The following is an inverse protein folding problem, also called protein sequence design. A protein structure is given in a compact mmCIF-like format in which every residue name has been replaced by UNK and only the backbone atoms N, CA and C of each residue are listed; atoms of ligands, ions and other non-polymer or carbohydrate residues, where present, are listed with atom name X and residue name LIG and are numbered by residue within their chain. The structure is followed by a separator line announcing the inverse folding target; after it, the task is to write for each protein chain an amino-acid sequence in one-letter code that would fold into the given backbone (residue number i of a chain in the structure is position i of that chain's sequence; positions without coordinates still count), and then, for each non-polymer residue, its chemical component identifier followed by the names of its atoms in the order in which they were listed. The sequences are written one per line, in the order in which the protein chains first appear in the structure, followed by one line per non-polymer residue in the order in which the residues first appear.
data_IF_406025397255
#
_entry.id   IF_406025397255
#
_cell.length_a   1.000
_cell.length_b   1.000
_cell.length_c   1.000
_cell.angle_alpha   90.00
_cell.angle_beta   90.00
_cell.angle_gamma   90.00
#
_symmetry.space_group_name_H-M   'P 1'
#
loop_
_entity.id
_entity.type
_entity.pdbx_description
1 polymer ?
#
# COMPACT_ATOMS: atom_id res chain seq x y z
N UNK A 1 -17.57 5.82 13.55
CA UNK A 1 -17.85 4.70 12.55
C UNK A 1 -16.59 3.23 13.40
N UNK A 2 -17.22 1.91 13.14
CA UNK A 2 -16.54 1.05 13.46
C UNK A 2 -16.54 -0.10 12.40
N UNK A 3 -15.41 -0.77 11.97
CA UNK A 3 -15.16 -1.67 11.05
C UNK A 3 -14.46 -2.75 11.78
N UNK A 4 -14.70 -3.86 11.52
CA UNK A 4 -14.62 -4.85 11.69
C UNK A 4 -13.77 -6.14 10.50
N UNK A 5 -12.78 -6.62 10.10
CA UNK A 5 -12.62 -7.48 9.21
C UNK A 5 -11.87 -8.93 9.62
N UNK A 6 -12.33 -9.79 9.89
CA UNK A 6 -12.32 -11.49 9.62
C UNK A 6 -11.23 -11.66 8.65
N UNK A 7 -10.20 -12.03 8.08
CA UNK A 7 -9.32 -12.73 6.91
C UNK A 7 -8.69 -13.78 7.42
N UNK A 8 -9.16 -14.93 6.72
CA UNK A 8 -8.47 -16.48 6.32
C UNK A 8 -7.83 -16.19 5.34
N UNK A 9 -6.96 -17.03 5.57
CA UNK A 9 -5.55 -17.01 4.42
C UNK A 9 -5.19 -18.21 4.36
N UNK A 10 -4.80 -19.33 3.33
CA UNK A 10 -4.30 -20.18 2.76
C UNK A 10 -3.35 -20.37 1.85
N UNK A 11 -2.08 -20.14 1.65
CA UNK A 11 -1.66 -19.82 0.56
C UNK A 11 -0.40 -20.95 0.15
N UNK A 12 0.39 -21.52 -0.89
CA UNK A 12 1.62 -22.04 -0.88
C UNK A 12 2.18 -21.35 -1.80
N UNK A 13 3.86 -21.28 -1.74
CA UNK A 13 4.99 -20.92 -2.31
C UNK A 13 5.76 -21.71 -2.91
N UNK A 14 6.15 -21.83 -4.25
CA UNK A 14 6.79 -22.67 -4.57
C UNK A 14 8.29 -21.68 -5.53
N UNK A 15 9.46 -22.65 -5.22
CA UNK A 15 10.54 -21.78 -5.49
C UNK A 15 10.76 -22.23 -7.22
N UNK A 16 10.34 -21.41 -7.91
CA UNK A 16 11.32 -21.96 -9.29
C UNK A 16 12.53 -21.69 -9.73
N UNK A 17 13.23 -20.46 -9.28
CA UNK A 17 14.56 -20.39 -8.77
C UNK A 17 15.22 -19.91 -7.83
N UNK A 18 15.99 -20.53 -7.24
CA UNK A 18 16.77 -20.08 -6.08
C UNK A 18 18.38 -20.19 -5.94
N UNK A 19 18.86 -18.97 -6.57
CA UNK A 19 20.65 -18.84 -6.49
C UNK A 19 20.92 -17.81 -5.11
N UNK A 20 22.03 -17.79 -4.85
CA UNK A 20 22.39 -16.35 -3.84
C UNK A 20 22.19 -15.25 -4.15
N UNK A 21 22.06 -15.11 -5.77
CA UNK A 21 21.81 -13.74 -6.22
C UNK A 21 20.87 -13.48 -6.98
N UNK A 22 19.84 -14.54 -6.91
CA UNK A 22 18.23 -14.10 -7.58
C UNK A 22 17.57 -15.09 -6.84
N UNK A 23 16.49 -15.04 -6.81
CA UNK A 23 15.11 -16.01 -6.70
C UNK A 23 13.89 -15.74 -7.66
N UNK A 24 13.46 -16.69 -7.83
CA UNK A 24 12.32 -16.70 -8.59
C UNK A 24 11.18 -17.62 -7.93
N UNK A 25 9.55 -16.95 -7.49
CA UNK A 25 8.58 -17.88 -6.82
C UNK A 25 7.79 -17.51 -7.63
N UNK A 26 6.52 -18.63 -7.59
CA UNK A 26 5.19 -18.76 -7.78
C UNK A 26 4.19 -18.63 -6.26
N UNK A 27 3.54 -18.57 -6.30
CA UNK A 27 2.19 -18.39 -5.20
C UNK A 27 1.23 -18.45 -5.87
N UNK A 28 0.05 -19.15 -4.53
CA UNK A 28 -1.50 -19.27 -4.74
C UNK A 28 -1.83 -18.99 -3.60
N UNK A 29 -3.02 -18.55 -3.15
CA UNK A 29 -3.22 -18.04 -2.04
C UNK A 29 -4.78 -17.84 -2.17
N UNK A 30 -5.46 -18.38 -1.64
CA UNK A 30 -6.90 -18.33 -1.13
C UNK A 30 -7.37 -17.88 0.09
N UNK A 31 -7.81 -16.67 -0.09
CA UNK A 31 -8.37 -15.98 1.00
C UNK A 31 -10.08 -15.85 0.93
N UNK A 32 -10.79 -15.75 2.56
CA UNK A 32 -11.78 -15.83 2.91
C UNK A 32 -11.99 -14.43 4.00
N UNK A 33 -12.40 -13.33 3.31
CA UNK A 33 -12.73 -12.16 4.34
C UNK A 33 -13.87 -11.89 4.96
N UNK A 34 -14.69 -11.29 5.57
CA UNK A 34 -15.61 -11.29 6.41
C UNK A 34 -15.55 -9.83 7.16
N UNK A 35 -16.28 -8.57 6.26
CA UNK A 35 -16.29 -7.56 6.75
C UNK A 35 -17.68 -6.83 6.97
N UNK A 36 -17.46 -6.48 7.92
CA UNK A 36 -18.74 -5.43 8.85
C UNK A 36 -18.26 -3.64 9.36
N UNK A 37 -18.65 -3.47 8.30
CA UNK A 37 -18.75 -1.77 8.60
C UNK A 37 -19.96 -1.25 9.29
N UNK A 38 -20.16 -0.52 10.22
CA UNK A 38 -21.08 0.46 11.22
C UNK A 38 -20.81 1.37 11.90
N UNK A 39 -21.96 2.48 11.79
CA UNK A 39 -21.88 3.36 11.13
C UNK A 39 -23.21 4.06 12.32
N UNK A 40 -22.97 5.00 13.32
CA UNK A 40 -23.57 5.15 14.34
C UNK A 40 -23.88 4.63 15.55
N UNK A 41 -23.00 4.16 16.21
CA UNK A 41 -23.43 2.69 17.48
C UNK A 41 -23.71 1.71 16.38
N UNK A 42 -23.84 1.20 15.69
CA UNK A 42 -23.94 0.04 15.09
C UNK A 42 -25.47 0.39 14.21
N UNK A 43 -26.49 1.43 14.38
CA UNK A 43 -27.75 1.81 14.01
C UNK A 43 -27.70 1.30 12.59
N UNK A 44 -26.65 1.72 12.04
CA UNK A 44 -26.66 1.63 10.16
C UNK A 44 -25.36 0.48 10.07
N UNK A 45 -25.41 -0.37 8.89
CA UNK A 45 -24.43 -0.99 8.72
C UNK A 45 -24.31 -2.25 6.99
N UNK A 46 -22.85 -2.29 6.56
CA UNK A 46 -22.78 -3.37 5.85
C UNK A 46 -21.98 -4.34 5.99
N UNK A 47 -22.63 -5.52 5.94
CA UNK A 47 -22.10 -6.98 5.89
C UNK A 47 -21.54 -7.40 4.73
N UNK A 48 -20.20 -7.57 4.10
CA UNK A 48 -19.82 -8.38 3.16
C UNK A 48 -18.81 -9.40 3.48
N UNK A 49 -19.13 -10.33 2.40
CA UNK A 49 -17.99 -11.59 2.47
C UNK A 49 -17.24 -11.43 1.21
N UNK A 50 -15.70 -11.38 1.22
CA UNK A 50 -15.27 -11.43 -0.13
C UNK A 50 -14.28 -13.09 -0.24
N UNK A 51 -14.55 -13.82 -1.19
CA UNK A 51 -13.43 -15.11 -1.08
C UNK A 51 -13.00 -14.72 -2.56
N UNK A 52 -11.53 -14.88 -2.05
CA UNK A 52 -10.47 -14.79 -3.16
C UNK A 52 -9.88 -16.01 -3.41
N UNK A 53 -9.30 -16.09 -4.98
CA UNK A 53 -7.87 -16.79 -5.26
C UNK A 53 -7.05 -15.89 -6.01
N UNK A 54 -5.22 -15.77 -5.82
CA UNK A 54 -4.63 -14.99 -6.17
C UNK A 54 -3.49 -16.08 -6.24
N UNK A 55 -3.26 -15.48 -7.42
CA UNK A 55 -1.73 -15.95 -7.86
C UNK A 55 -0.77 -15.18 -8.36
N UNK A 56 0.50 -15.28 -7.84
CA UNK A 56 1.59 -14.30 -7.73
C UNK A 56 2.68 -14.63 -8.77
N UNK A 57 3.73 -13.89 -9.28
CA UNK A 57 4.88 -14.88 -9.60
C UNK A 57 5.80 -13.22 -8.98
N UNK A 58 6.68 -13.81 -8.12
CA UNK A 58 7.57 -12.61 -7.74
C UNK A 58 8.83 -13.07 -7.77
N UNK A 59 9.91 -12.16 -7.30
CA UNK A 59 11.23 -12.29 -7.37
C UNK A 59 12.20 -10.97 -6.94
N UNK A 60 13.38 -11.55 -6.45
CA UNK A 60 14.51 -10.72 -5.95
C UNK A 60 15.54 -10.78 -6.88
N UNK A 61 16.24 -10.08 -6.71
CA UNK A 61 18.30 -9.81 -7.63
C UNK A 61 18.93 -8.75 -6.96
N UNK A 62 20.27 -9.49 -6.57
CA UNK A 62 20.97 -8.46 -5.68
C UNK A 62 22.55 -8.60 -6.67
N UNK A 63 22.96 -7.98 -6.78
CA UNK A 63 24.28 -7.61 -7.46
C UNK A 63 24.63 -6.39 -6.98
N UNK A 64 26.12 -6.56 -6.23
CA UNK A 64 26.88 -5.69 -5.59
C UNK A 64 25.85 -4.71 -4.80
N UNK A 65 26.09 -3.68 -5.18
CA UNK A 65 25.02 -1.94 -4.56
C UNK A 65 23.47 -2.33 -4.90
N UNK A 66 23.24 -3.12 -5.87
CA UNK A 66 21.87 -3.06 -6.52
C UNK A 66 21.00 -4.19 -5.66
N UNK A 67 19.85 -4.05 -5.51
CA UNK A 67 19.01 -4.60 -4.56
C UNK A 67 17.58 -4.57 -5.55
N UNK A 68 16.68 -5.29 -5.94
CA UNK A 68 15.55 -5.15 -6.55
C UNK A 68 14.23 -6.20 -6.55
N UNK A 69 13.44 -6.41 -6.06
CA UNK A 69 12.20 -6.93 -6.23
C UNK A 69 11.28 -6.66 -6.79
N UNK A 70 10.43 -7.53 -7.44
CA UNK A 70 9.23 -7.32 -8.01
C UNK A 70 8.09 -8.28 -7.62
N UNK A 71 6.87 -8.07 -7.99
CA UNK A 71 5.80 -8.89 -7.46
C UNK A 71 4.93 -8.47 -8.79
N UNK A 72 4.18 -9.46 -9.23
CA UNK A 72 3.04 -9.20 -11.00
C UNK A 72 2.09 -10.41 -10.25
N UNK A 73 0.96 -9.80 -9.95
CA UNK A 73 -0.23 -10.82 -9.16
C UNK A 73 -1.61 -10.51 -10.07
N UNK A 74 -2.30 -11.99 -9.75
CA UNK A 74 -3.88 -11.17 -10.94
C UNK A 74 -4.44 -12.32 -9.35
N UNK A 75 -5.72 -11.39 -8.94
CA UNK A 75 -6.67 -11.90 -8.08
C UNK A 75 -7.91 -12.18 -8.70
N UNK A 76 -8.63 -13.20 -8.59
CA UNK A 76 -10.05 -13.23 -8.81
C UNK A 76 -10.52 -13.68 -7.58
N UNK A 77 -12.01 -13.23 -7.94
CA UNK A 77 -13.04 -13.32 -6.57
C UNK A 77 -14.32 -12.92 -6.55
N UNK A 78 -15.03 -13.48 -5.42
CA UNK A 78 -16.21 -12.92 -5.84
C UNK A 78 -16.73 -11.87 -4.16
N UNK A 79 -17.37 -11.19 -4.16
CA UNK A 79 -17.75 -10.14 -2.96
C UNK A 79 -19.63 -10.52 -2.67
N UNK A 80 -19.90 -10.98 -2.16
CA UNK A 80 -21.06 -11.24 -1.80
C UNK A 80 -21.82 -10.24 -0.55
N UNK A 81 -22.84 -9.37 -0.83
CA UNK A 81 -23.42 -8.51 0.45
C UNK A 81 -24.11 -9.67 1.30
N UNK A 82 -24.79 -9.77 2.37
CA UNK A 82 -24.96 -10.22 3.65
C UNK A 82 -25.85 -9.27 4.24
N UNK A 83 -25.83 -8.11 4.45
CA UNK A 83 -26.71 -7.63 5.02
C UNK A 83 -26.33 -5.94 4.43
N UNK A 84 -27.02 -4.88 4.35
CA UNK A 84 -26.76 -3.67 3.46
C UNK A 84 -28.02 -2.67 4.13
N UNK A 85 -28.03 -1.67 5.23
CA UNK A 85 -29.16 -0.91 5.50
C UNK A 85 -28.50 0.84 5.78
N UNK A 86 -27.95 0.47 5.08
CA UNK A 86 -27.06 1.81 5.04
C UNK A 86 -26.98 2.48 3.47
N UNK A 87 -25.93 1.53 2.61
CA UNK A 87 -25.48 1.88 1.74
C UNK A 87 -25.28 0.45 0.51
N UNK A 88 -25.90 0.60 -0.41
CA UNK A 88 -25.46 -0.60 -1.59
C UNK A 88 -23.82 -0.65 -1.92
N UNK A 89 -23.02 -1.65 -1.58
CA UNK A 89 -21.33 -1.64 -2.05
C UNK A 89 -21.29 -0.92 -3.56
N UNK A 90 -20.09 -0.54 -3.70
CA UNK A 90 -20.00 0.07 -5.52
C UNK A 90 -20.27 -1.22 -6.33
N UNK A 91 -19.64 -2.26 -6.05
CA UNK A 91 -19.92 -3.66 -6.95
C UNK A 91 -20.32 -4.97 -5.86
N UNK A 92 -20.63 -6.13 -6.79
CA UNK A 92 -20.83 -7.24 -6.08
C UNK A 92 -21.35 -7.65 -6.82
N UNK A 93 -20.68 -9.40 -6.44
CA UNK A 93 -20.37 -10.82 -7.36
C UNK A 93 -18.80 -10.66 -7.76
N UNK A 94 -18.77 -11.37 -9.02
CA UNK A 94 -17.25 -11.37 -9.78
C UNK A 94 -16.24 -10.59 -9.94
N UNK A 95 -15.16 -10.49 -9.45
CA UNK A 95 -13.89 -9.42 -9.83
C UNK A 95 -12.63 -9.60 -10.17
N UNK A 96 -12.28 -9.29 -10.85
CA UNK A 96 -10.83 -9.43 -11.22
C UNK A 96 -10.01 -8.00 -11.39
N UNK A 97 -8.79 -8.15 -10.81
CA UNK A 97 -7.58 -7.12 -10.73
C UNK A 97 -6.22 -8.03 -11.21
N UNK A 98 -5.69 -6.72 -11.70
CA UNK A 98 -4.12 -7.65 -11.77
C UNK A 98 -3.48 -6.37 -10.81
N UNK A 99 -2.07 -7.00 -10.38
CA UNK A 99 -1.46 -5.79 -9.09
C UNK A 99 0.05 -6.08 -10.00
N UNK A 100 0.83 -4.71 -9.44
CA UNK A 100 2.52 -5.38 -10.02
C UNK A 100 3.42 -4.19 -8.88
N UNK A 101 4.18 -4.66 -8.25
CA UNK A 101 4.85 -4.32 -7.16
C UNK A 101 6.64 -3.93 -7.37
N UNK A 102 7.35 -3.09 -8.23
CA UNK A 102 8.31 -2.73 -7.82
C UNK A 102 9.11 -2.14 -6.78
N UNK A 103 10.35 -2.31 -6.27
CA UNK A 103 11.17 -1.99 -5.49
C UNK A 103 12.65 -1.99 -6.02
N UNK A 104 13.21 -0.92 -5.50
CA UNK A 104 15.19 -1.22 -6.21
C UNK A 104 15.10 -0.30 -4.89
N UNK A 105 16.43 -0.88 -4.64
CA UNK A 105 17.61 0.15 -3.43
C UNK A 105 18.77 0.30 -4.20
N UNK A 106 19.75 1.38 -4.54
CA UNK A 106 20.94 1.25 -4.65
C UNK A 106 21.63 2.07 -3.43
N UNK A 107 22.71 1.21 -3.50
CA UNK A 107 23.52 1.83 -2.29
C UNK A 107 24.82 2.68 -2.69
N UNK A 108 24.71 3.73 -2.76
CA UNK A 108 25.04 4.96 -3.30
C UNK A 108 26.67 4.97 -2.81
N UNK A 109 26.77 5.26 -1.27
CA UNK A 109 28.00 4.73 -0.58
C UNK A 109 27.44 4.01 0.84
N UNK A 110 28.57 4.03 1.60
CA UNK A 110 28.18 3.44 2.78
C UNK A 110 26.93 3.76 3.88
N UNK A 111 26.70 5.28 3.80
CA UNK A 111 25.92 6.01 4.63
C UNK A 111 24.28 6.41 3.84
N UNK A 112 24.72 6.56 2.56
CA UNK A 112 23.75 6.73 1.54
C UNK A 112 22.76 5.63 0.42
N UNK A 113 22.14 5.67 0.77
CA UNK A 113 20.89 4.77 0.06
C UNK A 113 19.88 5.51 -1.46
N UNK A 114 19.72 5.28 -2.01
CA UNK A 114 18.53 5.25 -3.11
C UNK A 114 16.99 4.32 -3.23
N UNK A 115 16.08 4.93 -2.67
CA UNK A 115 15.23 3.88 -2.76
C UNK A 115 13.97 4.26 -3.57
N UNK A 116 13.64 3.31 -4.51
CA UNK A 116 12.83 3.88 -5.91
C UNK A 116 11.55 2.45 -5.00
N UNK A 117 9.74 2.78 -5.21
CA UNK A 117 9.44 1.89 -5.54
C UNK A 117 8.10 2.20 -6.68
N UNK A 118 7.80 1.28 -6.63
CA UNK A 118 6.43 1.62 -7.62
C UNK A 118 4.78 0.29 -7.35
N UNK A 119 3.68 0.59 -7.31
CA UNK A 119 2.95 -0.21 -6.71
C UNK A 119 1.72 0.65 -8.23
N UNK A 120 1.30 -0.95 -8.68
CA UNK A 120 -0.01 -0.37 -9.64
C UNK A 120 -1.18 -1.50 -9.22
N UNK A 121 -2.73 -1.06 -9.12
CA UNK A 121 -3.42 -2.08 -9.50
C UNK A 121 -4.08 -1.79 -11.22
N UNK A 122 -4.95 -2.96 -11.85
CA UNK A 122 -5.80 -2.46 -12.50
C UNK A 122 -6.67 -3.18 -12.47
N UNK A 123 -7.63 -2.97 -12.38
CA UNK A 123 -9.33 -3.23 -12.00
C UNK A 123 -10.21 -3.33 -13.21
N UNK A 124 -9.99 -5.06 -13.95
CA UNK A 124 -10.54 -5.28 -15.38
C UNK A 124 -12.37 -5.51 -15.30
N UNK A 125 -12.63 -5.66 -13.82
CA UNK A 125 -14.36 -5.22 -13.29
C UNK A 125 -14.30 -3.96 -12.13
N UNK A 126 -15.75 -3.45 -12.67
CA UNK A 126 -15.69 -2.53 -11.27
C UNK A 126 -15.62 -3.07 -10.11
N UNK A 127 -15.00 -2.48 -8.63
CA UNK A 127 -14.52 -3.26 -7.88
C UNK A 127 -15.30 -1.98 -6.39
N UNK A 128 -15.75 -3.03 -5.76
CA UNK A 128 -15.84 -2.62 -4.34
C UNK A 128 -14.72 -1.46 -3.68
N UNK A 129 -15.40 -0.82 -2.66
CA UNK A 129 -14.07 0.12 -2.00
C UNK A 129 -13.36 -0.73 -1.19
N UNK A 130 -13.45 -1.82 -0.71
CA UNK A 130 -12.58 -2.94 -0.26
C UNK A 130 -11.20 -3.25 -0.56
N UNK A 131 -11.61 -3.19 -1.95
CA UNK A 131 -10.64 -4.03 -2.85
C UNK A 131 -9.94 -2.98 -4.26
N UNK A 132 -10.46 -1.62 -3.79
CA UNK A 132 -9.56 -0.55 -4.45
C UNK A 132 -7.98 -0.14 -4.26
N UNK A 133 -7.59 0.44 -5.20
CA UNK A 133 -6.38 0.82 -4.87
C UNK A 133 -6.12 2.65 -4.75
N UNK A 134 -5.76 2.66 -3.54
CA UNK A 134 -5.78 3.89 -3.00
C UNK A 134 -4.09 4.59 -3.10
N UNK A 135 -4.06 5.96 -2.85
CA UNK A 135 -2.90 6.06 -3.63
C UNK A 135 -2.50 7.41 -2.38
N UNK A 136 -2.98 7.71 -1.56
CA UNK A 136 -2.54 8.48 -0.17
C UNK A 136 -2.67 7.95 1.51
N UNK A 137 -2.05 8.59 1.77
CA UNK A 137 -1.37 8.16 3.42
C UNK A 137 -0.33 7.63 3.81
N UNK A 138 0.06 7.34 4.93
CA UNK A 138 1.52 6.70 5.31
C UNK A 138 2.28 6.18 4.51
N UNK A 139 1.77 5.32 3.39
CA UNK A 139 2.21 4.26 3.30
C UNK A 139 1.99 4.73 1.24
N UNK A 140 2.13 5.63 1.27
CA UNK A 140 1.32 5.73 0.06
C UNK A 140 1.75 7.67 -0.22
N UNK A 141 0.50 8.28 -0.74
CA UNK A 141 1.59 9.55 -0.91
C UNK A 141 1.13 10.79 0.26
N UNK A 142 2.22 10.69 1.27
CA UNK A 142 2.20 10.79 2.67
C UNK A 142 1.43 12.44 2.62
N UNK A 143 1.64 13.30 1.94
CA UNK A 143 1.33 14.67 1.75
C UNK A 143 -0.68 14.70 2.49
N UNK A 144 -0.92 13.50 1.98
CA UNK A 144 -2.45 13.40 2.27
C UNK A 144 -3.19 12.37 3.19
N UNK A 145 -3.87 12.69 3.80
CA UNK A 145 -4.81 11.66 4.96
C UNK A 145 -4.95 10.37 4.14
N UNK A 146 -5.14 9.61 4.87
CA UNK A 146 -5.42 8.14 4.37
C UNK A 146 -7.15 8.34 3.68
N UNK A 147 -7.17 7.26 2.24
CA UNK A 147 -8.28 7.16 2.04
C UNK A 147 -9.09 8.12 0.69
N UNK A 148 -7.86 9.45 1.07
CA UNK A 148 -8.45 10.53 -0.29
C UNK A 148 -8.59 10.59 -1.37
N UNK A 149 -7.62 9.23 -1.98
CA UNK A 149 -8.09 8.65 -3.40
C UNK A 149 -8.42 7.53 -3.34
N UNK A 150 -9.02 6.55 -3.92
CA UNK A 150 -9.26 5.40 -4.10
C UNK A 150 -9.65 5.19 -5.24
N UNK A 151 -9.70 3.76 -6.36
CA UNK A 151 -10.25 3.99 -7.12
C UNK A 151 -9.66 2.22 -8.17
N UNK A 152 -10.73 1.69 -9.09
CA UNK A 152 -10.05 0.28 -9.18
C UNK A 152 -9.03 0.39 -10.12
N UNK A 153 -8.72 1.08 -10.69
CA UNK A 153 -7.09 1.33 -11.16
C UNK A 153 -6.26 2.52 -10.96
N UNK A 154 -4.81 2.43 -10.87
CA UNK A 154 -4.54 3.22 -10.47
C UNK A 154 -2.87 2.80 -10.10
N UNK A 155 -1.63 3.85 -9.85
CA UNK A 155 -0.04 3.67 -9.61
C UNK A 155 0.08 4.57 -8.80
N UNK A 156 0.80 4.50 -8.05
CA UNK A 156 1.73 4.97 -7.38
C UNK A 156 3.47 4.63 -7.06
N UNK A 157 4.56 5.77 -7.12
CA UNK A 157 5.53 5.97 -7.17
C UNK A 157 5.94 6.68 -6.02
N UNK A 158 7.24 6.32 -5.62
CA UNK A 158 7.97 6.83 -4.06
C UNK A 158 9.63 6.91 -4.98
N UNK A 159 9.90 8.19 -4.39
CA UNK A 159 11.67 7.75 -4.51
C UNK A 159 12.27 8.44 -3.36
N UNK A 160 12.85 8.17 -2.64
CA UNK A 160 13.60 8.44 -1.36
C UNK A 160 15.12 8.01 -1.01
N UNK A 161 15.76 9.17 -0.77
CA UNK A 161 16.98 9.01 -0.51
C UNK A 161 16.61 9.53 1.34
N UNK A 162 17.91 8.08 1.73
CA UNK A 162 18.02 7.97 2.54
C UNK A 162 19.55 8.19 3.41
N UNK A 163 20.24 8.62 4.50
CA UNK A 163 21.25 8.69 4.85
C UNK A 163 21.27 7.83 5.94
N UNK A 164 21.90 7.27 6.23
CA UNK A 164 22.30 6.56 7.83
C UNK A 164 23.16 7.59 8.50
N UNK A 165 22.74 7.93 9.67
CA UNK A 165 23.62 9.38 10.59
C UNK A 165 24.49 8.39 11.67
N UNK A 166 25.55 7.86 11.16
CA UNK A 166 26.95 7.14 12.04
C UNK A 166 26.56 5.80 12.64
N UNK A 167 26.23 5.42 13.92
CA UNK A 167 25.84 4.70 14.67
C UNK A 167 24.98 4.25 15.61
N UNK A 168 24.04 5.60 15.39
CA UNK A 168 23.06 5.85 16.28
C UNK A 168 21.75 5.19 16.20
N UNK A 169 21.76 4.76 15.12
CA UNK A 169 20.73 3.80 14.83
C UNK A 169 19.49 4.51 13.92
N UNK A 170 19.69 5.93 13.54
CA UNK A 170 19.20 6.96 12.94
C UNK A 170 19.19 7.14 11.70
N UNK A 171 18.38 7.14 10.61
CA UNK A 171 17.96 7.51 8.87
C UNK A 171 17.86 8.41 8.93
N UNK A 172 17.68 9.47 8.37
CA UNK A 172 17.67 10.80 7.59
C UNK A 172 16.40 10.40 6.33
N UNK A 173 15.82 10.82 6.02
CA UNK A 173 15.32 10.53 4.75
C UNK A 173 14.29 11.79 4.18
N UNK A 174 14.59 12.00 2.96
CA UNK A 174 14.04 12.95 1.74
C UNK A 174 12.74 12.27 0.60
N UNK A 175 12.16 12.31 0.17
CA UNK A 175 11.53 11.82 -0.53
C UNK A 175 10.38 12.69 -1.30
N UNK A 176 10.12 12.40 -2.26
CA UNK A 176 9.18 12.32 -3.02
C UNK A 176 8.14 11.65 -3.32
N UNK A 177 6.79 11.71 -3.41
CA UNK A 177 5.81 10.23 -3.82
C UNK A 177 4.86 11.30 -4.74
N UNK A 178 4.44 10.03 -5.63
CA UNK A 178 3.56 10.57 -6.53
C UNK A 178 2.09 9.31 -6.91
N UNK A 179 1.09 9.60 -6.70
CA UNK A 179 0.42 8.71 -7.86
C UNK A 179 -0.96 9.21 -8.32
N UNK A 180 -1.49 8.33 -9.16
CA UNK A 180 -2.48 8.03 -9.79
C UNK A 180 -3.92 7.87 -10.26
N UNK A 181 -4.74 7.65 -10.05
CA UNK A 181 -6.50 7.06 -10.15
C UNK A 181 -6.45 7.29 -11.27
N UNK A 182 -7.00 5.98 -12.08
CA UNK A 182 -7.52 5.98 -13.88
C UNK A 182 -8.88 5.63 -13.80
N UNK A 183 -9.79 6.00 -14.48
CA UNK A 183 -10.81 5.39 -15.01
C UNK A 183 -11.83 6.98 -14.50
N UNK A 184 -12.94 6.41 -14.10
CA UNK A 184 -13.85 7.36 -13.57
C UNK A 184 -13.75 8.03 -12.29
N UNK A 185 -13.26 9.11 -12.28
CA UNK A 185 -12.93 9.80 -11.33
C UNK A 185 -11.73 10.14 -11.39
N UNK A 186 -10.67 10.64 -12.31
CA UNK A 186 -8.88 10.35 -12.31
C UNK A 186 -9.01 11.22 -11.16
N UNK A 187 -7.99 11.48 -10.41
CA UNK A 187 -7.80 11.74 -9.32
C UNK A 187 -5.73 11.55 -9.24
N UNK A 188 -4.89 13.00 -9.59
CA UNK A 188 -3.77 12.95 -9.12
C UNK A 188 -3.21 13.39 -7.47
N UNK A 189 -2.12 12.76 -7.33
CA UNK A 189 -1.55 12.97 -5.90
C UNK A 189 -0.53 13.18 -6.16
N UNK A 190 0.70 14.34 -5.61
CA UNK A 190 1.93 14.19 -5.62
C UNK A 190 2.13 14.92 -4.38
N UNK A 191 3.16 14.39 -3.63
CA UNK A 191 3.60 15.51 -2.26
C UNK A 191 5.34 15.07 -1.84
N UNK A 192 6.11 15.95 -0.78
CA UNK A 192 7.18 15.53 -0.99
C UNK A 192 7.61 15.67 0.59
N UNK A 193 8.65 15.29 1.46
CA UNK A 193 8.97 15.51 2.62
C UNK A 193 10.36 15.02 3.12
N UNK A 194 10.51 15.27 4.22
CA UNK A 194 11.57 14.33 5.40
C UNK A 194 11.04 13.69 6.16
N UNK A 195 11.83 12.70 6.72
CA UNK A 195 11.32 11.47 7.87
C UNK A 195 12.86 11.42 8.38
N UNK A 196 12.36 10.70 9.69
CA UNK A 196 13.59 10.16 10.50
C UNK A 196 13.32 8.65 10.68
N UNK A 197 13.78 8.09 10.40
CA UNK A 197 13.78 6.58 10.96
C UNK A 197 14.47 5.88 11.86
N UNK A 198 14.02 5.34 12.77
CA UNK A 198 15.22 4.67 14.39
C UNK A 198 15.11 3.49 14.08
N UNK A 199 16.31 2.66 14.45
CA UNK A 199 16.38 1.69 14.40
C UNK A 199 17.38 0.77 15.02
N UNK A 200 18.09 0.73 16.23
CA UNK A 200 19.01 0.58 16.68
C UNK A 200 18.84 -0.95 17.14
N UNK A 201 17.98 -1.62 17.46
CA UNK A 201 17.96 -2.57 17.93
C UNK A 201 16.85 -3.77 16.99
N UNK A 202 16.74 -4.76 17.30
CA UNK A 202 15.64 -5.66 16.72
C UNK A 202 14.59 -5.59 17.22
N UNK A 203 14.20 -4.75 18.79
CA UNK A 203 12.91 -5.03 18.96
C UNK A 203 12.58 -3.30 19.03
N UNK A 204 12.84 -2.54 18.65
CA UNK A 204 12.46 -1.33 18.53
C UNK A 204 12.60 -1.10 16.73
N UNK A 205 11.44 -0.17 16.64
CA UNK A 205 11.17 0.87 15.02
C UNK A 205 10.72 1.91 15.35
N UNK A 206 11.30 2.89 14.87
CA UNK A 206 9.77 3.98 14.85
C UNK A 206 10.68 4.76 13.54
N UNK A 207 9.32 5.11 12.71
CA UNK A 207 9.60 6.16 11.77
C UNK A 207 8.66 7.35 12.13
N UNK A 208 8.96 8.42 11.32
CA UNK A 208 8.68 10.32 11.47
C UNK A 208 8.88 10.31 9.98
N UNK A 209 7.76 10.86 9.74
CA UNK A 209 7.52 11.56 8.34
C UNK A 209 6.76 12.80 8.31
N UNK A 210 7.04 14.17 8.13
CA UNK A 210 6.68 14.86 7.75
C UNK A 210 6.25 15.65 5.84
N UNK A 211 5.52 15.81 5.60
CA UNK A 211 4.96 15.97 4.18
C UNK A 211 4.14 16.77 3.85
N UNK A 212 4.11 17.72 2.47
CA UNK A 212 3.58 18.59 2.28
C UNK A 212 2.71 18.24 0.89
N UNK A 213 1.81 18.62 0.40
CA UNK A 213 1.35 18.31 -1.02
C UNK A 213 2.33 18.97 -2.37
N UNK A 214 2.15 18.35 -3.43
CA UNK A 214 2.99 19.60 -4.36
C UNK A 214 1.64 19.64 -5.57
N UNK A 215 1.09 20.78 -6.20
CA UNK A 215 0.10 21.12 -6.46
C UNK A 215 -1.10 21.80 -5.80
N UNK A 216 -1.95 20.47 -6.37
CA UNK A 216 -3.01 20.64 -5.83
C UNK A 216 -3.15 20.15 -4.28
N UNK A 217 -3.80 21.12 -3.16
CA UNK A 217 -3.79 20.65 -1.83
C UNK A 217 -5.01 20.70 -1.19
N UNK A 218 -6.12 20.48 -1.88
CA UNK A 218 -7.46 20.90 -1.24
C UNK A 218 -7.93 19.13 -1.51
N UNK A 219 -8.09 18.66 0.26
CA UNK A 219 -8.43 17.56 0.58
C UNK A 219 -10.21 17.45 0.51
N UNK A 220 -11.19 16.65 -0.24
CA UNK A 220 -12.54 16.59 -0.43
C UNK A 220 -12.72 16.10 0.74
N UNK A 221 -11.82 14.97 1.85
CA UNK A 221 -12.20 14.05 2.93
C UNK A 221 -12.28 14.95 4.43
N UNK A 222 -11.33 16.15 4.10
CA UNK A 222 -11.35 17.33 4.88
C UNK A 222 -11.88 18.57 4.75
N UNK A 223 -12.55 18.72 3.34
CA UNK A 223 -13.07 20.12 2.82
C UNK A 223 -12.01 21.10 3.13
N UNK A 224 -11.26 21.11 3.20
CA UNK A 224 -10.23 22.50 3.14
C UNK A 224 -8.65 21.87 2.95
N UNK A 225 -7.71 22.80 2.47
CA UNK A 225 -6.84 22.62 1.98
C UNK A 225 -5.74 22.10 2.83
N UNK A 226 -4.52 21.36 2.36
CA UNK A 226 -3.68 20.49 3.46
C UNK A 226 -2.68 21.46 2.70
N UNK A 227 -1.59 21.29 4.17
CA UNK A 227 -0.37 22.69 4.17
C UNK A 227 0.55 20.97 4.04
N UNK A 228 0.64 20.70 4.86
CA UNK A 228 1.01 19.88 5.40
C UNK A 228 0.32 18.26 6.25
N UNK A 229 1.27 16.94 6.44
CA UNK A 229 0.40 15.95 7.28
C UNK A 229 2.19 15.38 7.79
N UNK A 230 1.64 14.61 9.39
CA UNK A 230 2.47 14.01 10.46
C UNK A 230 2.49 13.13 10.13
N UNK A 231 2.90 11.48 10.02
CA UNK A 231 2.64 10.63 10.09
C UNK A 231 3.88 10.06 10.93
N UNK A 232 3.50 9.39 12.44
CA UNK A 232 4.50 8.86 13.06
C UNK A 232 3.65 7.04 13.39
N UNK A 233 4.80 5.92 13.14
CA UNK A 233 5.08 4.56 13.57
C UNK A 233 5.42 4.26 14.38
N UNK A 234 5.52 3.70 15.49
CA UNK A 234 6.20 2.75 16.64
C UNK A 234 5.66 1.32 16.42
N UNK A 235 7.06 0.57 16.34
CA UNK A 235 6.48 -1.13 16.31
C UNK A 235 7.88 -1.56 17.74
N UNK A 236 6.98 -2.26 18.50
CA UNK A 236 7.93 -3.08 19.40
C UNK A 236 7.51 -4.64 19.44
N UNK A 237 8.67 -5.31 18.67
CA UNK A 237 8.58 -6.48 18.75
C UNK A 237 8.80 -7.40 20.06
N UNK A 238 8.10 -8.10 20.23
CA UNK A 238 8.77 -9.01 21.97
C UNK A 238 9.34 -10.29 21.48
#
# INVERSE_FOLDING_TARGET
ADGLTNTYELGIAIPVRRTYAQSLFYSVNVRHRDIHDYILSGTYGTEKASDSIEGDLYGYCRDGRNSFSWTVGHVAGDLSLRRNNYSAPDAVGNYHKSLADLYYIYDIDRDWQLHLSMSGQYGWTPLDSSEQFYISGADAVRAFVQGEAGGRSGLLGTVELRRILGRSGLTATAFVDAGRIMGDGTKDLAGTGLGLIYQKSRDWYGKFDWATPLGCHYSESLGKDITSTAWLRLVKQF
#
